data_IF_682906042862
#
_entry.id   IF_682906042862
#
_cell.length_a   1.000
_cell.length_b   1.000
_cell.length_c   1.000
_cell.angle_alpha   90.00
_cell.angle_beta   90.00
_cell.angle_gamma   90.00
#
_symmetry.space_group_name_H-M   'P 1'
#
loop_
_entity.id
_entity.type
_entity.pdbx_description
1 polymer ?
#
# COMPACT_ATOMS: atom_id res chain seq x y z
N UNK A 1 -2.89 -2.28 15.65
CA UNK A 1 -4.12 -3.36 14.73
C UNK A 1 -5.20 -3.54 15.75
N UNK A 2 -5.28 -3.87 16.77
CA UNK A 2 -6.53 -4.48 17.98
C UNK A 2 -7.63 -3.83 18.00
N UNK A 3 -7.85 -2.44 17.82
CA UNK A 3 -8.82 -1.76 18.02
C UNK A 3 -8.93 -1.47 16.51
N UNK A 4 -9.14 -2.09 15.55
CA UNK A 4 -9.56 -1.62 14.56
C UNK A 4 -10.83 -2.73 13.82
N UNK A 5 -11.81 -2.36 13.66
CA UNK A 5 -13.27 -2.84 13.51
C UNK A 5 -13.04 -3.26 11.62
N UNK A 6 -14.33 -4.17 11.58
CA UNK A 6 -14.41 -4.24 10.42
C UNK A 6 -16.21 -4.74 10.20
N UNK A 7 -16.98 -3.76 10.64
CA UNK A 7 -18.55 -4.20 10.51
C UNK A 7 -18.83 -4.60 8.98
N UNK A 8 -19.80 -5.19 9.25
CA UNK A 8 -20.47 -5.64 7.51
C UNK A 8 -21.54 -4.74 7.34
N UNK A 9 -21.99 -5.11 6.78
CA UNK A 9 -23.15 -3.80 6.43
C UNK A 9 -24.37 -4.01 7.12
N UNK A 10 -24.95 -4.74 7.89
CA UNK A 10 -25.40 -4.49 9.20
C UNK A 10 -25.18 -4.39 10.49
N UNK A 11 -23.69 -3.43 10.51
CA UNK A 11 -23.25 -2.35 11.16
C UNK A 11 -22.67 -3.62 12.61
N UNK A 12 -22.94 -4.75 12.64
CA UNK A 12 -22.63 -5.52 13.92
C UNK A 12 -21.11 -5.91 14.05
N UNK A 13 -20.48 -5.94 15.12
CA UNK A 13 -18.70 -5.68 15.08
C UNK A 13 -18.96 -7.30 15.56
N UNK A 14 -18.60 -8.17 14.97
CA UNK A 14 -18.05 -9.37 15.01
C UNK A 14 -16.41 -9.71 15.15
N UNK A 15 -15.99 -9.91 16.04
CA UNK A 15 -14.46 -10.71 16.49
C UNK A 15 -14.15 -11.57 15.42
N UNK A 16 -14.62 -12.35 14.58
CA UNK A 16 -13.76 -13.39 14.01
C UNK A 16 -13.97 -12.22 12.30
N UNK A 17 -14.76 -11.63 12.04
CA UNK A 17 -14.98 -10.95 10.90
C UNK A 17 -13.62 -9.58 11.26
N UNK A 18 -13.46 -9.01 12.40
CA UNK A 18 -12.37 -8.32 12.82
C UNK A 18 -11.20 -8.85 12.97
N UNK A 19 -10.92 -10.22 13.11
CA UNK A 19 -9.80 -10.96 12.87
C UNK A 19 -8.99 -11.07 11.54
N UNK A 20 -10.23 -11.30 10.74
CA UNK A 20 -9.87 -11.68 9.53
C UNK A 20 -9.48 -10.38 8.38
N UNK A 21 -10.05 -9.21 8.79
CA UNK A 21 -9.90 -8.00 8.33
C UNK A 21 -8.35 -7.84 8.94
N UNK A 22 -8.29 -8.34 10.11
CA UNK A 22 -6.75 -7.64 10.83
C UNK A 22 -5.31 -8.37 9.85
N UNK A 23 -5.70 -9.92 9.85
CA UNK A 23 -5.27 -10.36 9.27
C UNK A 23 -4.81 -10.30 7.67
N UNK A 24 -6.10 -9.94 6.67
CA UNK A 24 -6.31 -9.50 5.62
C UNK A 24 -4.72 -7.88 5.88
N UNK A 25 -4.85 -6.89 6.93
CA UNK A 25 -3.81 -5.75 7.02
C UNK A 25 -2.60 -6.27 7.06
N UNK A 26 -2.45 -7.23 7.95
CA UNK A 26 -0.88 -7.81 8.60
C UNK A 26 -0.41 -8.22 6.94
N UNK A 27 -0.65 -9.20 6.35
CA UNK A 27 -0.49 -9.55 5.31
C UNK A 27 -0.02 -8.71 3.97
N UNK A 28 -0.79 -7.76 3.96
CA UNK A 28 -0.81 -6.93 3.07
C UNK A 28 0.67 -5.62 3.81
N UNK A 29 0.54 -5.51 4.98
CA UNK A 29 2.20 -5.07 4.89
C UNK A 29 3.60 -5.64 4.87
N UNK A 30 3.07 -6.93 5.51
CA UNK A 30 4.26 -7.87 4.88
C UNK A 30 4.44 -8.25 3.37
N UNK A 31 3.57 -7.92 2.41
CA UNK A 31 3.79 -8.27 1.11
C UNK A 31 3.96 -7.15 0.70
N UNK A 32 3.86 -5.80 1.27
CA UNK A 32 4.45 -4.41 0.98
C UNK A 32 5.98 -4.60 0.99
N UNK A 33 6.37 -4.88 2.63
CA UNK A 33 7.47 -4.63 2.69
C UNK A 33 8.49 -5.69 1.70
N UNK A 34 8.50 -6.65 1.65
CA UNK A 34 8.40 -7.64 0.75
C UNK A 34 9.08 -7.37 -0.64
N UNK A 35 7.83 -7.29 -1.23
CA UNK A 35 7.84 -6.51 -2.46
C UNK A 35 8.90 -4.65 -2.57
N UNK A 36 8.76 -4.29 -1.53
CA UNK A 36 9.76 -2.94 -1.56
C UNK A 36 10.68 -3.06 -1.47
N UNK A 37 11.71 -4.60 -0.42
CA UNK A 37 12.68 -5.15 -0.13
C UNK A 37 13.29 -5.68 -1.43
N UNK A 38 12.65 -5.89 -2.27
CA UNK A 38 13.15 -6.74 -2.90
C UNK A 38 13.58 -5.53 -4.30
N UNK A 39 12.18 -4.81 -4.83
CA UNK A 39 12.77 -3.64 -5.75
C UNK A 39 13.03 -2.90 -5.34
N UNK A 40 14.11 -2.39 -3.77
CA UNK A 40 14.53 -1.41 -3.09
C UNK A 40 13.67 -0.35 -3.15
N UNK A 41 14.31 0.72 -1.93
CA UNK A 41 13.65 2.08 -1.38
C UNK A 41 13.95 3.06 -1.76
N UNK A 42 13.04 4.10 -2.36
CA UNK A 42 13.55 5.14 -2.65
C UNK A 42 13.44 6.22 -1.84
N UNK A 43 14.21 7.05 -1.27
CA UNK A 43 14.43 7.75 0.11
C UNK A 43 14.52 9.42 -0.81
N UNK A 44 13.48 10.40 -0.03
CA UNK A 44 13.24 11.27 -0.32
C UNK A 44 14.53 12.18 -0.99
N UNK A 45 15.48 11.90 -0.52
CA UNK A 45 16.99 12.26 -0.96
C UNK A 45 17.21 12.01 -2.41
N UNK A 46 16.50 11.11 -3.40
CA UNK A 46 16.73 10.70 -4.50
C UNK A 46 17.70 9.40 -4.49
N UNK A 47 18.01 8.86 -3.13
CA UNK A 47 18.75 7.44 -3.24
C UNK A 47 17.96 6.44 -3.50
N UNK A 48 18.31 5.96 -4.07
CA UNK A 48 17.94 4.19 -4.14
C UNK A 48 18.64 3.83 -2.67
N UNK A 49 18.27 2.50 -1.54
CA UNK A 49 18.33 2.27 -0.98
C UNK A 49 18.30 0.56 -1.08
N UNK A 50 19.36 -0.05 -1.99
CA UNK A 50 19.24 -1.50 -2.13
C UNK A 50 19.75 -2.54 -1.02
N UNK A 51 19.36 -3.57 -0.69
CA UNK A 51 19.59 -4.69 0.44
C UNK A 51 20.67 -5.29 0.31
N UNK A 52 21.69 -5.53 0.67
CA UNK A 52 22.74 -6.28 0.22
C UNK A 52 22.92 -7.56 1.23
N UNK A 53 21.73 -8.01 1.58
CA UNK A 53 21.46 -8.98 2.32
C UNK A 53 19.76 -9.35 2.75
N UNK A 54 19.27 -10.71 2.53
CA UNK A 54 17.85 -10.77 2.30
C UNK A 54 17.49 -10.34 3.26
N UNK A 55 16.11 -9.56 3.38
CA UNK A 55 15.21 -9.18 4.41
C UNK A 55 14.78 -10.70 5.44
N UNK A 56 15.49 -10.68 6.54
CA UNK A 56 14.64 -11.79 7.69
C UNK A 56 14.22 -10.76 8.51
N UNK A 57 12.74 -11.18 9.21
CA UNK A 57 11.90 -11.34 10.25
C UNK A 57 12.01 -11.70 11.39
N UNK A 58 11.84 -11.29 12.74
CA UNK A 58 11.73 -11.57 13.60
C UNK A 58 10.61 -11.39 14.41
N UNK A 59 10.00 -12.92 15.00
CA UNK A 59 8.93 -12.66 15.62
C UNK A 59 9.38 -12.75 17.32
N UNK A 60 8.53 -11.33 17.75
CA UNK A 60 9.34 -11.03 19.15
C UNK A 60 8.72 -12.06 20.02
N UNK A 61 9.52 -12.86 20.99
CA UNK A 61 8.65 -13.88 21.84
C UNK A 61 8.73 -13.05 23.50
N UNK A 62 8.47 -14.01 24.26
CA UNK A 62 8.34 -12.76 25.99
C UNK A 62 10.11 -12.07 26.48
N UNK A 63 9.33 -11.10 26.96
CA UNK A 63 10.74 -10.58 27.24
C UNK A 63 11.91 -11.97 28.20
N UNK A 64 13.00 -11.89 27.55
CA UNK A 64 14.22 -13.09 27.97
C UNK A 64 14.12 -14.20 27.33
N UNK A 65 13.42 -14.14 26.33
CA UNK A 65 13.61 -15.28 25.39
C UNK A 65 14.09 -14.75 23.79
N UNK A 66 14.40 -16.05 23.44
CA UNK A 66 15.21 -15.99 21.81
C UNK A 66 13.75 -15.54 20.92
N UNK A 67 14.42 -14.77 19.95
CA UNK A 67 13.24 -14.06 19.01
C UNK A 67 13.26 -15.39 18.09
N UNK A 68 11.88 -15.73 17.30
CA UNK A 68 12.34 -16.55 16.03
C UNK A 68 12.43 -15.46 14.81
N UNK A 69 13.35 -16.41 14.24
CA UNK A 69 13.65 -15.68 12.94
C UNK A 69 13.39 -16.42 11.83
N UNK A 70 12.83 -15.34 10.65
CA UNK A 70 11.06 -16.47 9.36
C UNK A 70 12.03 -15.37 8.28
N UNK A 71 12.09 -15.86 7.03
CA UNK A 71 12.50 -15.64 6.03
C UNK A 71 10.99 -15.68 5.39
N UNK A 72 10.43 -14.90 4.55
CA UNK A 72 9.77 -14.41 3.45
C UNK A 72 10.06 -13.88 2.29
N UNK A 73 9.59 -14.39 1.11
CA UNK A 73 10.07 -13.80 -0.24
C UNK A 73 9.01 -13.19 -0.68
N UNK A 74 8.48 -12.44 -1.61
CA UNK A 74 7.85 -11.83 -2.60
C UNK A 74 6.49 -12.91 -3.05
N UNK A 75 7.26 -13.77 -3.25
CA UNK A 75 6.00 -14.77 -3.85
C UNK A 75 5.33 -15.65 -2.81
N UNK A 76 5.89 -15.48 -1.52
CA UNK A 76 5.16 -16.47 -0.32
C UNK A 76 4.57 -14.85 0.14
N UNK A 77 4.66 -13.80 0.23
CA UNK A 77 4.34 -12.71 1.04
C UNK A 77 2.53 -12.67 -0.08
N UNK A 78 2.64 -12.93 -1.52
CA UNK A 78 1.86 -12.83 -2.30
C UNK A 78 0.95 -13.51 -1.93
N UNK A 79 1.45 -14.73 -1.60
CA UNK A 79 0.54 -15.92 -1.85
C UNK A 79 -0.48 -15.54 -0.55
N UNK A 80 0.60 -15.36 0.81
CA UNK A 80 -0.22 -15.10 1.78
C UNK A 80 -1.57 -13.99 2.21
N UNK A 81 -1.18 -13.04 0.99
CA UNK A 81 -2.43 -11.66 1.32
C UNK A 81 -2.95 -12.62 0.78
N UNK A 82 -3.26 -13.37 -1.00
CA UNK A 82 -4.54 -13.51 -1.99
C UNK A 82 -4.93 -14.73 -0.28
N UNK A 83 -4.34 -15.68 0.09
CA UNK A 83 -5.29 -16.51 1.19
C UNK A 83 -5.83 -15.71 2.35
N UNK A 84 -5.50 -14.86 2.74
CA UNK A 84 -5.62 -13.66 3.94
C UNK A 84 -6.90 -13.24 3.23
N UNK A 85 -7.04 -12.52 2.03
CA UNK A 85 -8.24 -11.93 1.25
C UNK A 85 -9.22 -13.36 1.05
N UNK A 86 -8.97 -14.35 0.61
CA UNK A 86 -9.89 -15.21 0.30
C UNK A 86 -10.64 -15.65 1.84
N UNK A 87 -9.89 -15.80 2.46
CA UNK A 87 -10.54 -16.36 4.00
C UNK A 87 -11.45 -15.56 4.64
N UNK A 88 -10.63 -14.01 4.12
CA UNK A 88 -11.91 -13.14 4.68
C UNK A 88 -12.92 -12.74 3.53
N UNK A 89 -13.09 -12.95 2.71
CA UNK A 89 -14.55 -13.45 1.77
C UNK A 89 -14.92 -14.53 2.41
N UNK A 90 -14.68 -15.43 2.89
CA UNK A 90 -15.59 -16.19 3.65
C UNK A 90 -16.73 -15.87 4.48
N UNK A 91 -16.10 -14.76 5.60
CA UNK A 91 -16.69 -14.41 6.80
C UNK A 91 -17.86 -12.99 6.36
N UNK A 92 -17.70 -12.74 4.95
CA UNK A 92 -18.59 -11.68 4.41
C UNK A 92 -17.59 -9.98 3.82
N UNK A 93 -16.45 -10.45 4.33
CA UNK A 93 -15.71 -8.91 3.91
C UNK A 93 -15.74 -8.69 2.41
N UNK A 94 -15.35 -8.14 1.60
CA UNK A 94 -15.70 -7.53 -0.07
C UNK A 94 -13.81 -6.85 0.20
N UNK A 95 -13.38 -7.57 -1.04
CA UNK A 95 -12.03 -7.03 -1.32
C UNK A 95 -12.27 -6.31 -2.61
N UNK A 96 -11.69 -5.21 -3.13
CA UNK A 96 -12.00 -4.39 -4.51
C UNK A 96 -11.09 -4.88 -5.27
N UNK A 97 -11.28 -5.77 -6.15
CA UNK A 97 -10.46 -6.29 -7.36
C UNK A 97 -10.05 -4.67 -8.02
N UNK A 98 -11.01 -4.43 -8.82
CA UNK A 98 -10.78 -3.35 -9.32
C UNK A 98 -10.49 -1.76 -9.39
N UNK A 99 -9.56 -1.43 -10.19
CA UNK A 99 -8.88 0.00 -10.33
C UNK A 99 -9.96 0.92 -9.23
N UNK A 100 -9.29 1.89 -7.98
CA UNK A 100 -10.65 2.86 -8.47
C UNK A 100 -9.92 3.99 -9.35
N UNK A 101 -11.45 4.30 -10.17
CA UNK A 101 -11.06 5.11 -11.01
C UNK A 101 -11.47 6.32 -10.49
N UNK A 102 -10.45 7.91 -10.02
CA UNK A 102 -11.03 8.85 -9.42
C UNK A 102 -11.23 10.11 -10.67
N UNK A 103 -12.55 10.80 -10.33
CA UNK A 103 -12.58 11.58 -11.17
C UNK A 103 -12.00 13.01 -10.53
N UNK A 104 -11.20 14.06 -11.28
CA UNK A 104 -11.10 14.86 -11.02
C UNK A 104 -11.85 15.98 -10.64
N UNK A 105 -12.24 17.07 -9.48
CA UNK A 105 -12.77 17.79 -9.24
C UNK A 105 -12.92 18.94 -10.43
N UNK A 106 -13.73 19.60 -10.30
CA UNK A 106 -14.22 20.28 -11.10
C UNK A 106 -13.23 21.51 -11.42
N UNK A 107 -12.89 22.30 -10.23
CA UNK A 107 -11.53 23.60 -10.14
C UNK A 107 -10.65 22.95 -10.16
N UNK A 108 -9.81 21.68 -10.10
CA UNK A 108 -8.77 21.26 -10.43
C UNK A 108 -8.55 20.95 -11.96
N UNK A 109 -9.16 20.81 -12.72
CA UNK A 109 -9.81 20.90 -14.14
C UNK A 109 -9.40 22.18 -14.59
N UNK A 110 -9.96 23.21 -14.10
CA UNK A 110 -9.85 24.42 -14.31
C UNK A 110 -8.68 25.30 -14.16
N UNK A 111 -8.28 25.02 -12.91
CA UNK A 111 -6.59 25.16 -12.73
C UNK A 111 -5.63 25.04 -14.15
N UNK A 112 -5.67 23.53 -13.78
CA UNK A 112 -4.66 22.78 -14.66
C UNK A 112 -4.90 23.65 -16.54
N UNK A 113 -5.71 23.86 -17.04
CA UNK A 113 -6.27 24.20 -18.05
C UNK A 113 -5.71 26.10 -17.96
N UNK A 114 -5.83 26.43 -17.08
CA UNK A 114 -5.25 28.16 -16.71
C UNK A 114 -4.06 27.79 -17.28
N UNK A 115 -3.66 26.80 -16.18
CA UNK A 115 -1.91 26.70 -16.23
C UNK A 115 -1.65 26.37 -17.64
N UNK A 116 -1.92 25.30 -18.44
CA UNK A 116 -1.67 25.34 -19.72
C UNK A 116 -1.66 26.22 -20.30
N UNK A 117 -2.33 27.01 -20.25
CA UNK A 117 -2.80 28.58 -21.36
C UNK A 117 -1.73 29.60 -21.02
N UNK A 118 -1.31 29.85 -20.04
CA UNK A 118 -0.32 30.34 -19.46
C UNK A 118 1.00 30.08 -19.68
N UNK A 119 1.40 28.91 -19.96
CA UNK A 119 2.61 27.97 -19.98
C UNK A 119 2.84 28.30 -21.60
N UNK A 120 1.64 28.00 -22.32
CA UNK A 120 2.16 28.59 -24.02
C UNK A 120 2.23 29.98 -24.26
N UNK A 121 1.63 30.54 -23.19
CA UNK A 121 1.57 31.97 -23.63
C UNK A 121 3.26 32.44 -23.36
N UNK A 122 3.83 31.98 -22.08
CA UNK A 122 4.99 32.49 -22.03
C UNK A 122 6.16 31.80 -22.47
N UNK A 123 5.80 30.55 -23.16
CA UNK A 123 6.51 29.74 -24.40
C UNK A 123 7.11 30.16 -25.30
N UNK A 124 5.93 31.14 -25.79
CA UNK A 124 5.57 31.78 -27.60
C UNK A 124 6.78 33.19 -27.37
N UNK A 125 7.19 34.32 -26.19
CA UNK A 125 8.03 35.12 -25.93
C UNK A 125 9.19 34.89 -26.06
N UNK A 126 10.12 33.67 -25.80
CA UNK A 126 11.86 33.33 -26.32
C UNK A 126 12.32 32.93 -27.59
N UNK A 127 11.62 33.81 -28.84
CA UNK A 127 11.61 32.89 -29.91
C UNK A 127 11.77 34.16 -30.90
N UNK A 128 12.60 35.19 -30.80
CA UNK A 128 12.81 36.75 -31.64
C UNK A 128 13.18 38.15 -31.09
N UNK A 129 14.42 38.11 -31.29
CA UNK A 129 15.08 39.35 -31.42
C UNK A 129 17.02 39.16 -31.67
N UNK A 130 17.47 39.41 -32.82
CA UNK A 130 18.56 39.40 -33.19
C UNK A 130 19.58 39.03 -32.21
#
# INVERSE_FOLDING_TARGET
MRRLQFPLDDGKVDPKVNDAGRTVLAALGLCAAALAAEKGFDLRSRCLLWPSEPMTWELLAKPGETPVTISLDADEAIKLLNDAVNAAATVGLKWRTEPLTLQPAPQLLELVRKSQALAVAQGGEAGGAD
#
